data_IF_056826768049
#
_entry.id   IF_056826768049
#
_cell.length_a   1.000
_cell.length_b   1.000
_cell.length_c   1.000
_cell.angle_alpha   90.00
_cell.angle_beta   90.00
_cell.angle_gamma   90.00
#
_symmetry.space_group_name_H-M   'P 1'
#
loop_
_entity.id
_entity.type
_entity.pdbx_description
1 polymer ?
#
# COMPACT_ATOMS: atom_id res chain seq x y z
N UNK A 1 -24.95 26.19 16.60
CA UNK A 1 -23.98 25.31 17.63
C UNK A 1 -24.06 23.64 16.97
N UNK A 2 -25.48 23.23 17.57
CA UNK A 2 -25.79 21.81 17.38
C UNK A 2 -25.32 21.98 15.53
N UNK A 3 -25.41 22.39 14.62
CA UNK A 3 -25.56 22.25 13.23
C UNK A 3 -24.04 22.00 12.53
N UNK A 4 -23.23 23.13 13.38
CA UNK A 4 -22.01 22.73 13.08
C UNK A 4 -21.11 21.13 13.57
N UNK A 5 -21.63 20.69 14.56
CA UNK A 5 -20.62 19.21 15.23
C UNK A 5 -21.55 18.48 14.24
N UNK A 6 -22.87 18.65 13.89
CA UNK A 6 -23.54 17.44 12.94
C UNK A 6 -22.39 17.75 11.92
N UNK A 7 -22.51 18.39 10.99
CA UNK A 7 -21.40 18.72 9.74
C UNK A 7 -19.95 18.47 9.96
N UNK A 8 -19.29 18.77 10.66
CA UNK A 8 -18.05 18.04 11.38
C UNK A 8 -18.23 16.38 11.67
N UNK A 9 -19.18 16.04 12.28
CA UNK A 9 -19.29 14.39 11.98
C UNK A 9 -19.66 13.64 10.87
N UNK A 10 -20.75 14.44 9.96
CA UNK A 10 -20.69 13.71 8.51
C UNK A 10 -19.18 13.58 8.04
N UNK A 11 -18.96 14.69 8.03
CA UNK A 11 -17.37 14.63 7.33
C UNK A 11 -16.77 13.91 7.86
N UNK A 12 -16.49 13.20 8.94
CA UNK A 12 -15.54 12.66 9.71
C UNK A 12 -15.77 10.98 9.35
N UNK A 13 -17.03 10.83 9.01
CA UNK A 13 -18.09 9.62 8.59
C UNK A 13 -17.36 9.26 7.36
N UNK A 14 -17.54 10.28 6.40
CA UNK A 14 -17.53 10.08 4.72
C UNK A 14 -16.07 9.83 4.32
N UNK A 15 -14.72 10.80 5.58
CA UNK A 15 -14.09 10.80 5.03
C UNK A 15 -12.94 9.61 5.51
N UNK A 16 -13.58 9.07 6.76
CA UNK A 16 -13.20 7.46 7.24
C UNK A 16 -13.27 6.10 6.56
N UNK A 17 -14.76 6.61 6.04
CA UNK A 17 -15.08 5.65 5.04
C UNK A 17 -14.08 5.81 3.67
N UNK A 18 -13.75 6.42 3.13
CA UNK A 18 -12.75 6.67 2.06
C UNK A 18 -11.83 6.05 2.51
N UNK A 19 -11.22 6.62 3.71
CA UNK A 19 -9.52 6.09 3.94
C UNK A 19 -9.93 4.22 3.86
N UNK A 20 -10.85 3.77 4.71
CA UNK A 20 -11.11 2.12 4.56
C UNK A 20 -10.98 1.61 2.99
N UNK A 21 -12.29 2.25 2.19
CA UNK A 21 -11.79 1.86 1.04
C UNK A 21 -10.56 2.13 0.25
N UNK A 22 -9.60 2.98 0.21
CA UNK A 22 -8.72 3.20 -0.26
C UNK A 22 -8.02 2.47 0.51
N UNK A 23 -7.70 1.82 1.42
CA UNK A 23 -6.91 0.89 2.54
C UNK A 23 -7.28 -0.66 1.95
N UNK A 24 -8.37 -1.34 1.74
CA UNK A 24 -9.21 -1.91 0.96
C UNK A 24 -8.47 -2.45 -0.62
N UNK A 25 -8.39 -1.25 -1.18
CA UNK A 25 -8.67 -1.49 -2.63
C UNK A 25 -6.84 -2.28 -2.57
N UNK A 26 -6.08 -0.96 -2.12
CA UNK A 26 -4.74 -1.35 -2.05
C UNK A 26 -4.50 -2.73 -1.50
N UNK A 27 -5.03 -3.36 -0.51
CA UNK A 27 -4.60 -4.73 -0.24
C UNK A 27 -5.14 -5.87 -1.40
N UNK A 28 -6.36 -5.25 -1.60
CA UNK A 28 -6.98 -6.44 -2.73
C UNK A 28 -5.43 -6.37 -3.51
N UNK A 29 -5.39 -5.44 -4.33
CA UNK A 29 -4.62 -5.30 -5.42
C UNK A 29 -2.92 -5.92 -5.19
N UNK A 30 -2.56 -5.41 -3.74
CA UNK A 30 -1.51 -6.58 -3.53
C UNK A 30 -1.98 -7.87 -3.19
N UNK A 31 -2.96 -8.84 -3.10
CA UNK A 31 -2.84 -9.88 -2.72
C UNK A 31 -2.92 -10.58 -4.05
N UNK A 32 -3.96 -9.90 -5.24
CA UNK A 32 -4.13 -10.32 -6.26
C UNK A 32 -2.78 -10.46 -7.28
N UNK A 33 -1.45 -9.46 -6.95
CA UNK A 33 -0.45 -9.24 -7.99
C UNK A 33 0.32 -10.72 -7.00
N UNK A 34 0.51 -10.70 -5.67
CA UNK A 34 1.23 -11.62 -5.25
C UNK A 34 0.39 -13.15 -5.74
N UNK A 35 -0.45 -13.75 -5.64
CA UNK A 35 -1.59 -14.53 -6.27
C UNK A 35 -0.57 -14.74 -7.58
N UNK A 36 -0.78 -13.93 -8.64
CA UNK A 36 -0.61 -14.04 -9.79
C UNK A 36 0.88 -14.19 -10.39
N UNK A 37 1.84 -13.72 -9.22
CA UNK A 37 3.03 -14.12 -9.26
C UNK A 37 3.66 -15.63 -8.99
N UNK A 38 2.85 -15.82 -7.76
CA UNK A 38 3.18 -17.18 -7.06
C UNK A 38 3.07 -18.13 -8.59
N UNK A 39 1.63 -18.35 -9.15
CA UNK A 39 0.87 -19.00 -10.31
C UNK A 39 2.39 -18.82 -11.31
N UNK A 40 2.92 -17.57 -11.86
CA UNK A 40 3.84 -17.61 -12.70
C UNK A 40 5.32 -18.06 -12.51
N UNK A 41 6.01 -17.83 -11.27
CA UNK A 41 6.71 -18.18 -10.05
C UNK A 41 6.62 -19.97 -10.96
N UNK A 42 5.65 -20.97 -10.52
CA UNK A 42 5.65 -22.48 -11.07
C UNK A 42 5.96 -22.05 -12.82
N UNK A 43 5.53 -21.32 -13.52
CA UNK A 43 5.24 -21.69 -14.89
C UNK A 43 6.49 -20.96 -15.53
N UNK A 44 7.72 -20.52 -14.79
CA UNK A 44 8.94 -20.72 -15.41
C UNK A 44 8.78 -18.84 -15.81
N UNK A 45 8.20 -18.22 -15.94
CA UNK A 45 7.73 -17.19 -17.18
C UNK A 45 8.94 -15.69 -16.33
N UNK A 46 9.66 -15.04 -16.88
CA UNK A 46 10.26 -14.32 -16.81
C UNK A 46 10.09 -12.68 -16.63
N UNK A 47 7.84 -12.69 -17.28
CA UNK A 47 7.87 -11.68 -16.47
C UNK A 47 6.97 -11.58 -14.95
N UNK A 48 7.29 -12.50 -14.51
CA UNK A 48 7.40 -12.32 -12.65
C UNK A 48 7.20 -11.26 -11.83
N UNK A 49 8.35 -10.79 -12.28
CA UNK A 49 9.26 -9.44 -11.71
C UNK A 49 8.57 -8.33 -11.89
N UNK A 50 8.35 -8.07 -12.80
CA UNK A 50 7.29 -6.82 -13.76
C UNK A 50 6.19 -6.44 -12.72
N UNK A 51 5.74 -7.67 -12.45
CA UNK A 51 4.09 -7.70 -12.57
C UNK A 51 3.37 -7.63 -10.73
N UNK A 52 5.08 -8.02 -10.44
CA UNK A 52 4.88 -8.12 -8.86
C UNK A 52 5.01 -6.49 -8.11
N UNK A 53 6.20 -5.77 -9.16
CA UNK A 53 6.34 -4.43 -8.77
C UNK A 53 5.45 -3.42 -9.27
N UNK A 54 4.74 -3.98 -10.08
CA UNK A 54 3.38 -2.75 -10.70
C UNK A 54 2.75 -3.36 -9.60
N UNK A 55 2.56 -4.68 -9.33
CA UNK A 55 1.03 -4.68 -8.34
C UNK A 55 1.18 -3.71 -7.12
N UNK A 56 3.09 -3.69 -6.25
CA UNK A 56 3.24 -3.41 -4.94
C UNK A 56 2.94 -1.74 -5.23
N UNK A 57 3.63 -0.92 -6.71
CA UNK A 57 3.64 0.39 -6.65
C UNK A 57 1.78 1.08 -7.13
N UNK A 58 1.20 0.33 -7.25
CA UNK A 58 -0.17 0.41 -7.36
C UNK A 58 -0.95 0.24 -5.64
N UNK A 59 -0.49 -0.89 -5.40
CA UNK A 59 -1.08 -0.94 -4.01
C UNK A 59 -0.63 0.36 -2.46
N UNK A 60 0.84 0.64 -2.99
CA UNK A 60 1.17 1.74 -2.68
C UNK A 60 0.52 2.99 -2.88
N UNK A 61 0.28 3.58 -4.61
CA UNK A 61 -0.62 4.55 -4.60
C UNK A 61 -1.89 4.35 -3.92
N UNK A 62 -2.59 3.82 -3.53
CA UNK A 62 -4.02 3.54 -3.01
C UNK A 62 -3.77 4.01 -1.34
N UNK A 63 -2.75 3.60 -1.05
CA UNK A 63 -2.54 3.18 0.76
C UNK A 63 -1.71 5.14 0.79
N UNK A 64 -1.19 5.68 -0.02
CA UNK A 64 -0.65 6.53 0.01
C UNK A 64 -2.06 7.65 -0.34
N UNK A 65 -3.22 7.65 -0.87
CA UNK A 65 -4.54 8.24 -1.44
C UNK A 65 -5.20 8.09 0.18
N UNK A 66 -5.26 7.13 0.70
CA UNK A 66 -5.57 6.60 1.95
C UNK A 66 -5.25 7.60 3.23
N UNK A 67 -3.39 7.90 3.30
CA UNK A 67 -2.88 9.15 3.83
C UNK A 67 -3.24 9.77 3.96
N UNK A 68 -3.24 10.29 2.93
CA UNK A 68 -3.76 12.10 2.09
C UNK A 68 -5.47 12.15 2.76
N UNK A 69 -6.25 11.39 2.43
CA UNK A 69 -7.52 11.63 2.99
C UNK A 69 -7.49 11.62 5.07
N UNK A 70 -6.80 11.41 5.53
CA UNK A 70 -6.41 10.64 6.95
C UNK A 70 -5.33 12.71 7.06
N UNK A 71 -4.80 13.48 6.52
CA UNK A 71 -4.56 14.81 7.02
C UNK A 71 -5.33 15.56 6.82
N UNK A 72 -6.47 15.27 5.88
CA UNK A 72 -7.55 16.36 5.93
C UNK A 72 -7.96 16.70 6.92
N UNK A 73 -7.94 15.47 7.85
CA UNK A 73 -8.65 15.38 9.25
C UNK A 73 -7.86 15.82 10.31
N UNK A 74 -7.32 14.79 10.41
CA UNK A 74 -6.18 14.81 12.18
C UNK A 74 -4.89 15.28 11.67
N UNK A 75 -5.23 16.71 12.42
CA UNK A 75 -3.96 17.78 12.26
C UNK A 75 -2.71 17.55 13.50
N UNK A 76 -3.06 16.51 13.77
CA UNK A 76 -1.61 15.86 14.55
C UNK A 76 -0.90 14.89 13.71
N UNK A 77 0.36 15.52 12.92
CA UNK A 77 1.10 14.72 11.68
C UNK A 77 1.81 13.89 12.51
N UNK A 78 2.42 14.01 13.82
CA UNK A 78 3.24 13.12 13.98
C UNK A 78 3.46 11.50 14.81
N UNK A 79 2.08 11.02 14.86
CA UNK A 79 2.24 9.79 15.07
C UNK A 79 1.75 9.03 13.84
N UNK A 80 1.47 9.80 12.86
CA UNK A 80 0.59 9.08 11.92
C UNK A 80 1.98 9.09 10.82
N UNK A 81 2.84 10.08 10.70
CA UNK A 81 3.94 9.69 9.95
C UNK A 81 4.84 9.13 10.60
N UNK A 82 5.36 8.55 11.86
CA UNK A 82 6.07 7.79 12.41
C UNK A 82 5.53 6.26 11.81
N UNK A 83 4.09 5.84 12.01
CA UNK A 83 3.54 4.58 11.32
C UNK A 83 3.61 4.28 10.04
N UNK A 84 3.35 5.54 9.17
CA UNK A 84 4.03 5.07 7.70
C UNK A 84 5.13 5.10 7.39
N UNK A 85 5.98 5.83 8.49
CA UNK A 85 7.40 5.61 7.80
C UNK A 85 8.04 4.32 8.60
N UNK A 86 7.47 3.88 9.24
CA UNK A 86 7.82 2.25 9.50
C UNK A 86 7.47 1.17 8.69
N UNK A 87 6.01 1.87 8.47
CA UNK A 87 5.50 0.42 7.45
C UNK A 87 6.18 0.73 6.20
N UNK A 88 6.44 1.88 5.15
CA UNK A 88 7.52 2.08 4.51
C UNK A 88 8.89 1.25 4.73
N UNK A 89 9.67 1.71 5.63
CA UNK A 89 10.70 1.06 5.91
C UNK A 89 11.19 -0.41 5.59
N UNK A 90 9.77 -0.98 6.25
CA UNK A 90 9.45 -2.57 6.72
C UNK A 90 9.29 -3.30 4.75
N UNK A 91 8.53 -2.08 4.18
CA UNK A 91 8.20 -2.97 2.79
C UNK A 91 9.43 -3.12 2.04
N UNK A 92 10.19 -1.49 1.83
CA UNK A 92 11.06 -0.89 1.00
C UNK A 92 12.74 -1.91 1.42
N UNK A 93 13.17 -2.58 2.89
CA UNK A 93 13.97 -3.29 3.18
C UNK A 93 13.62 -4.55 2.74
N UNK A 94 12.43 -5.36 2.44
CA UNK A 94 12.03 -6.66 2.29
C UNK A 94 12.14 -6.83 1.10
N UNK A 95 11.95 -5.65 -0.14
CA UNK A 95 11.66 -5.19 -0.95
C UNK A 95 13.29 -5.62 -1.63
N UNK A 96 14.18 -4.54 -1.53
CA UNK A 96 15.27 -4.44 -1.80
C UNK A 96 16.04 -6.00 -1.34
N UNK A 97 15.94 -6.48 -0.72
CA UNK A 97 16.38 -8.09 -0.03
C UNK A 97 15.81 -8.83 -1.09
N UNK A 98 14.66 -9.13 -1.46
CA UNK A 98 13.64 -10.03 -2.45
C UNK A 98 14.59 -9.34 -3.69
N UNK A 99 14.70 -8.24 -4.04
CA UNK A 99 15.21 -7.82 -5.42
C UNK A 99 16.94 -8.34 -5.51
N UNK A 100 17.59 -8.31 -4.69
CA UNK A 100 18.63 -8.93 -4.62
C UNK A 100 19.13 -9.96 -4.64
N UNK A 101 17.93 -11.38 -3.98
CA UNK A 101 18.09 -12.30 -3.91
C UNK A 101 17.64 -12.94 -5.95
N UNK A 102 16.54 -12.17 -5.78
CA UNK A 102 16.09 -12.41 -7.69
C UNK A 102 16.99 -11.99 -8.55
N UNK A 103 17.98 -11.24 -8.04
CA UNK A 103 18.86 -11.03 -8.88
C UNK A 103 20.44 -11.70 -8.99
N UNK A 104 20.75 -12.53 -7.78
CA UNK A 104 21.61 -13.20 -7.57
C UNK A 104 21.39 -14.71 -8.31
N UNK A 105 20.06 -15.24 -8.21
CA UNK A 105 19.37 -16.60 -8.62
C UNK A 105 19.72 -16.36 -10.35
N UNK A 106 19.98 -14.75 -10.98
CA UNK A 106 19.68 -14.92 -12.26
C UNK A 106 21.29 -14.81 -12.84
N UNK A 107 22.13 -14.74 -11.97
CA UNK A 107 23.94 -14.62 -12.44
C UNK A 107 24.75 -16.11 -11.72
N UNK A 108 24.02 -16.66 -11.27
CA UNK A 108 23.92 -18.39 -11.14
C UNK A 108 23.48 -19.40 -12.43
N UNK A 109 23.07 -19.11 -13.52
CA UNK A 109 22.13 -19.68 -14.39
C UNK A 109 23.14 -19.11 -15.74
#
# INVERSE_FOLDING_TARGET
MEFLTQAESIFSYVVQAGILLCEAAGVIVLLISVVKSIVKYFKHDGSLRLDLAKGIALALEFKMGGEVLRTVIVREWSELAILGAIILLRGALTFLINWEIKNEEKRLQ
#
